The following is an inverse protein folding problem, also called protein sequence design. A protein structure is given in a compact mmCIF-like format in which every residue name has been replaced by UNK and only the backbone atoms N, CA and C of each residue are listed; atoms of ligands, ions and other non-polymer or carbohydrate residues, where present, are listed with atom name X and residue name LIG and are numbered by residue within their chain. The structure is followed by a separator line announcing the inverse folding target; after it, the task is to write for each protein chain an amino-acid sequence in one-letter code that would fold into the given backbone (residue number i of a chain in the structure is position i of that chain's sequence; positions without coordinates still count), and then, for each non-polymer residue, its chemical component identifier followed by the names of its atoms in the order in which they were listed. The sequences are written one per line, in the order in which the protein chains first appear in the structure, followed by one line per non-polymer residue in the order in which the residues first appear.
data_IF_673633497745
#
_entry.id   IF_673633497745
#
_cell.length_a   1.000
_cell.length_b   1.000
_cell.length_c   1.000
_cell.angle_alpha   90.00
_cell.angle_beta   90.00
_cell.angle_gamma   90.00
#
_symmetry.space_group_name_H-M   'P 1'
#
loop_
_entity.id
_entity.type
_entity.pdbx_description
1 polymer ?
#
# COMPACT_ATOMS: atom_id res chain seq x y z
N UNK A 1 13.98 -7.97 -15.26
CA UNK A 1 14.57 -8.55 -13.80
C UNK A 1 13.45 -8.68 -13.05
N UNK A 2 13.62 -10.04 -12.11
CA UNK A 2 12.30 -10.89 -11.41
C UNK A 2 12.85 -10.20 -10.23
N UNK A 3 11.95 -10.32 -9.08
CA UNK A 3 12.21 -9.65 -7.77
C UNK A 3 11.11 -11.14 -6.90
N UNK A 4 11.76 -11.52 -5.83
CA UNK A 4 11.07 -12.39 -5.30
C UNK A 4 11.26 -11.66 -3.84
N UNK A 5 9.46 -11.44 -3.06
CA UNK A 5 9.27 -10.42 -2.25
C UNK A 5 9.11 -11.51 -0.92
N UNK A 6 9.70 -11.10 0.25
CA UNK A 6 9.02 -12.09 1.32
C UNK A 6 8.88 -11.00 2.71
N UNK A 7 7.67 -10.76 3.17
CA UNK A 7 8.10 -9.35 3.94
C UNK A 7 6.91 -9.99 4.83
N UNK A 8 7.53 -9.62 6.28
CA UNK A 8 6.57 -9.97 7.31
C UNK A 8 6.52 -8.87 8.36
N UNK A 9 5.24 -7.74 8.60
CA UNK A 9 4.63 -6.65 9.38
C UNK A 9 4.02 -7.73 10.50
N UNK A 10 5.02 -7.25 11.90
CA UNK A 10 4.65 -7.55 12.90
C UNK A 10 4.08 -6.48 14.12
N UNK A 11 2.87 -6.32 14.07
CA UNK A 11 2.71 -5.19 15.40
C UNK A 11 2.37 -6.50 16.53
N UNK A 12 2.77 -5.34 18.01
CA UNK A 12 2.57 -5.60 19.67
C UNK A 12 2.24 -4.68 20.15
N UNK A 13 1.42 -4.65 20.82
CA UNK A 13 0.57 -3.71 21.82
C UNK A 13 0.55 -4.02 23.11
N UNK A 14 0.86 -2.67 23.79
CA UNK A 14 1.13 -2.99 25.40
C UNK A 14 -0.15 -3.41 26.22
N UNK A 15 -1.53 -3.07 25.35
CA UNK A 15 -2.45 -3.19 26.14
C UNK A 15 -3.08 -3.87 25.19
N UNK A 16 -4.63 -4.70 25.46
CA UNK A 16 -5.07 -5.76 24.83
C UNK A 16 -6.16 -4.89 24.00
N UNK A 17 -6.03 -4.92 22.54
CA UNK A 17 -6.90 -4.10 21.31
C UNK A 17 -7.83 -4.86 21.48
N UNK A 18 -9.47 -4.28 21.78
CA UNK A 18 -10.40 -5.52 21.68
C UNK A 18 -11.28 -5.37 20.09
N UNK A 19 -10.92 -4.61 19.35
CA UNK A 19 -11.28 -4.78 17.69
C UNK A 19 -10.52 -3.66 16.80
N UNK A 20 -10.30 -4.05 15.84
CA UNK A 20 -9.13 -3.53 14.82
C UNK A 20 -9.60 -3.77 13.20
N UNK A 21 -10.03 -2.32 12.88
CA UNK A 21 -9.98 -3.03 11.11
C UNK A 21 -8.66 -1.98 10.70
N UNK A 22 -7.98 -3.11 9.71
CA UNK A 22 -6.82 -2.78 9.22
C UNK A 22 -7.24 -2.70 7.52
N UNK A 23 -7.10 -1.62 6.87
CA UNK A 23 -6.47 -1.64 5.14
C UNK A 23 -5.05 -1.59 4.96
N UNK A 24 -5.41 -2.76 4.27
CA UNK A 24 -3.48 -3.24 3.62
C UNK A 24 -3.99 -3.20 2.10
N UNK A 25 -2.52 -2.10 1.65
CA UNK A 25 -1.94 -1.65 0.46
C UNK A 25 -0.82 -3.08 0.29
N UNK A 26 -1.02 -3.95 0.47
CA UNK A 26 0.21 -4.68 0.72
C UNK A 26 0.14 -5.55 -1.06
N UNK A 27 -0.72 -5.22 -2.00
CA UNK A 27 -0.71 -6.45 -3.02
C UNK A 27 -0.58 -5.55 -4.09
N UNK A 28 0.23 -5.99 -4.78
CA UNK A 28 1.36 -5.49 -6.37
C UNK A 28 0.02 -4.97 -7.53
N UNK A 29 0.18 -4.21 -7.73
CA UNK A 29 -0.58 -3.98 -9.39
C UNK A 29 0.04 -4.33 -10.35
N UNK A 30 -0.56 -5.06 -11.25
CA UNK A 30 0.22 -4.98 -12.91
C UNK A 30 0.02 -3.67 -13.66
N UNK A 31 1.19 -3.54 -14.29
CA UNK A 31 1.70 -2.09 -14.91
C UNK A 31 2.17 -2.41 -16.16
N UNK A 32 2.41 -1.31 -17.14
CA UNK A 32 2.83 -1.85 -18.25
C UNK A 32 4.74 -2.21 -17.82
N UNK A 33 5.07 -2.14 -17.07
CA UNK A 33 6.89 -1.89 -16.36
C UNK A 33 6.32 -3.23 -15.54
N UNK A 34 5.59 -3.92 -15.03
CA UNK A 34 5.64 -4.52 -14.03
C UNK A 34 4.81 -5.59 -13.95
N UNK A 35 4.66 -7.07 -13.88
CA UNK A 35 4.05 -8.02 -13.78
C UNK A 35 4.54 -8.85 -12.54
N UNK A 36 2.94 -8.92 -12.13
CA UNK A 36 2.82 -9.74 -10.89
C UNK A 36 2.79 -11.12 -11.22
N UNK A 37 3.88 -11.96 -11.41
CA UNK A 37 3.94 -13.19 -11.22
C UNK A 37 3.11 -14.36 -10.34
N UNK A 38 3.50 -14.30 -8.56
CA UNK A 38 3.19 -14.95 -7.93
C UNK A 38 1.83 -13.76 -6.75
N UNK A 39 1.36 -13.64 -6.12
CA UNK A 39 1.16 -12.98 -4.90
C UNK A 39 0.14 -13.77 -3.84
N UNK A 40 0.83 -14.04 -2.53
CA UNK A 40 -0.18 -14.41 -1.43
C UNK A 40 -0.28 -13.75 -0.27
N UNK A 41 -0.77 -13.34 0.25
CA UNK A 41 -0.95 -12.74 2.02
C UNK A 41 -1.21 -13.51 2.64
N UNK A 42 -0.71 -13.95 3.78
CA UNK A 42 -0.87 -14.99 4.87
C UNK A 42 -1.59 -13.99 6.14
N UNK A 43 -2.71 -14.01 6.77
CA UNK A 43 -3.47 -13.22 7.33
C UNK A 43 -4.36 -14.19 8.57
N UNK A 44 -4.15 -13.26 9.70
CA UNK A 44 -4.66 -14.16 11.08
C UNK A 44 -6.19 -14.22 10.59
N UNK A 45 -6.76 -13.69 9.94
CA UNK A 45 -8.28 -13.82 9.88
C UNK A 45 -8.82 -14.12 8.66
N UNK A 46 -10.23 -14.18 7.97
CA UNK A 46 -10.48 -13.27 6.53
C UNK A 46 -10.87 -12.55 6.54
N UNK A 47 -10.16 -11.88 5.22
CA UNK A 47 -10.69 -10.23 4.69
C UNK A 47 -11.35 -10.20 3.70
N UNK A 48 -11.86 -9.22 3.34
CA UNK A 48 -12.51 -8.86 2.30
C UNK A 48 -11.85 -7.32 1.34
N UNK A 49 -12.08 -7.91 -0.11
CA UNK A 49 -11.20 -6.97 -1.23
C UNK A 49 -11.63 -5.89 -1.76
N UNK A 50 -11.37 -4.60 -1.67
CA UNK A 50 -11.79 -3.70 -2.27
C UNK A 50 -11.26 -2.88 -3.11
N UNK A 51 -11.65 -1.91 -4.36
CA UNK A 51 -10.64 -0.96 -4.53
C UNK A 51 -11.22 0.50 -4.15
N UNK A 52 -10.24 1.45 -3.63
CA UNK A 52 -10.76 2.83 -3.73
C UNK A 52 -11.08 3.35 -4.63
N UNK A 53 -11.35 4.68 -4.09
CA UNK A 53 -11.90 5.84 -5.49
C UNK A 53 -10.78 6.29 -6.10
N UNK A 54 -9.58 5.97 -5.81
CA UNK A 54 -8.46 6.01 -6.65
C UNK A 54 -8.00 4.70 -7.50
N UNK A 55 -8.73 3.70 -7.17
CA UNK A 55 -8.10 2.17 -7.75
C UNK A 55 -7.24 1.80 -7.34
N UNK A 56 -6.97 2.13 -6.27
CA UNK A 56 -5.89 1.15 -5.33
C UNK A 56 -6.49 0.15 -4.85
N UNK A 57 -5.52 -0.98 -4.93
CA UNK A 57 -6.34 -2.54 -4.18
C UNK A 57 -5.94 -2.15 -2.68
N UNK A 58 -7.34 -2.82 -1.89
CA UNK A 58 -7.10 -2.74 -0.63
C UNK A 58 -7.69 -3.62 0.37
N UNK A 59 -7.25 -4.81 0.89
CA UNK A 59 -7.46 -6.04 1.76
C UNK A 59 -8.23 -5.62 2.99
N UNK A 60 -8.86 -5.45 3.16
CA UNK A 60 -10.13 -5.25 4.89
C UNK A 60 -9.73 -6.21 5.74
N UNK A 61 -9.12 -6.09 6.97
CA UNK A 61 -8.65 -7.20 7.92
C UNK A 61 -9.40 -6.23 9.21
N UNK A 62 -10.68 -7.11 9.66
CA UNK A 62 -11.41 -7.15 10.47
C UNK A 62 -11.07 -8.12 11.52
N UNK A 63 -10.72 -7.28 12.93
CA UNK A 63 -10.16 -8.50 13.88
C UNK A 63 -10.93 -8.23 14.92
N UNK A 64 -11.36 -8.91 15.32
CA UNK A 64 -12.83 -9.02 16.65
C UNK A 64 -11.99 -9.81 17.53
N UNK A 65 -12.37 -9.15 19.02
CA UNK A 65 -11.36 -10.20 20.03
C UNK A 65 -10.45 -9.57 20.51
N UNK A 66 -9.65 -10.09 21.89
CA UNK A 66 -8.35 -9.22 22.59
C UNK A 66 -7.57 -10.32 21.77
N UNK A 67 -6.77 -9.08 21.41
CA UNK A 67 -5.44 -8.92 20.36
C UNK A 67 -4.22 -7.92 21.47
N UNK A 68 -3.23 -9.00 21.20
CA UNK A 68 -1.82 -8.56 21.83
C UNK A 68 -0.78 -8.48 20.60
N UNK A 69 -0.91 -9.02 19.80
CA UNK A 69 -0.35 -9.03 18.34
C UNK A 69 -0.45 -9.21 17.57
N UNK A 70 -0.22 -9.00 16.31
CA UNK A 70 -0.78 -9.46 14.99
C UNK A 70 0.36 -9.34 14.18
N UNK A 71 0.39 -10.68 12.90
CA UNK A 71 1.30 -10.80 12.45
C UNK A 71 1.01 -11.17 10.66
N UNK A 72 1.32 -10.66 9.61
CA UNK A 72 1.30 -9.98 8.37
C UNK A 72 2.09 -10.57 7.43
N UNK A 73 2.03 -11.35 6.70
CA UNK A 73 3.19 -11.69 5.57
C UNK A 73 2.69 -11.88 4.50
N UNK A 74 3.25 -10.91 3.50
CA UNK A 74 2.95 -10.46 1.98
C UNK A 74 4.35 -11.46 1.00
N UNK A 75 4.05 -12.07 0.13
CA UNK A 75 4.86 -13.11 -0.51
C UNK A 75 4.83 -13.03 -1.86
N UNK A 76 5.44 -13.17 -2.64
CA UNK A 76 5.13 -13.20 -4.09
C UNK A 76 6.64 -12.82 -5.10
N UNK A 77 6.44 -12.58 -6.11
CA UNK A 77 7.23 -12.75 -7.15
C UNK A 77 6.60 -11.80 -8.46
N UNK A 78 7.65 -10.70 -8.66
CA UNK A 78 6.99 -9.35 -9.45
C UNK A 78 8.01 -9.52 -10.45
N UNK A 79 8.00 -9.52 -11.71
CA UNK A 79 8.58 -9.40 -13.31
C UNK A 79 8.70 -7.31 -13.44
N UNK A 80 9.93 -7.30 -13.16
CA UNK A 80 9.85 -5.79 -13.59
C UNK A 80 10.34 -5.96 -14.89
N UNK A 81 10.18 -4.80 -15.84
CA UNK A 81 10.71 -5.29 -17.66
C UNK A 81 10.05 -3.67 -18.24
N UNK A 82 10.52 -3.03 -19.15
CA UNK A 82 10.26 -2.19 -20.37
C UNK A 82 10.54 -0.59 -19.36
N UNK A 83 9.92 0.19 -19.68
CA UNK A 83 10.51 1.24 -19.82
C UNK A 83 9.47 2.10 -19.23
N UNK A 84 9.15 2.54 -17.74
CA UNK A 84 8.47 3.13 -16.99
C UNK A 84 7.89 4.63 -17.37
N UNK A 85 7.26 4.17 -18.22
CA UNK A 85 5.89 5.07 -18.71
C UNK A 85 5.05 5.31 -17.68
N UNK A 86 5.17 6.09 -17.04
CA UNK A 86 3.90 6.28 -15.57
C UNK A 86 2.47 7.00 -16.45
N UNK A 87 2.11 5.33 -17.28
CA UNK A 87 0.58 6.08 -17.81
C UNK A 87 -0.68 6.39 -16.09
N UNK A 88 -0.27 8.20 -16.53
CA UNK A 88 -1.19 8.32 -15.08
C UNK A 88 -2.77 7.87 -16.07
N UNK A 89 -3.24 7.25 -15.05
CA UNK A 89 -4.84 6.75 -14.70
C UNK A 89 -5.64 7.85 -15.12
N UNK A 90 -5.81 7.85 -16.80
CA UNK A 90 -6.82 8.78 -17.23
C UNK A 90 -8.28 9.10 -16.83
N UNK A 91 -8.58 7.81 -15.88
CA UNK A 91 -9.95 8.59 -14.97
C UNK A 91 -10.16 9.41 -13.86
N UNK A 92 -8.48 10.03 -13.22
CA UNK A 92 -8.31 10.93 -12.67
C UNK A 92 -7.69 12.00 -12.98
N UNK A 93 -8.15 13.30 -12.96
CA UNK A 93 -7.72 14.24 -13.57
C UNK A 93 -6.66 14.90 -12.88
N UNK A 94 -5.10 14.49 -13.08
CA UNK A 94 -4.23 15.65 -12.39
C UNK A 94 -4.38 16.43 -11.65
N UNK A 95 -5.04 17.30 -11.43
CA UNK A 95 -5.18 18.50 -10.49
C UNK A 95 -5.44 18.07 -9.22
N UNK A 96 -6.16 16.66 -9.16
CA UNK A 96 -6.42 16.25 -7.86
C UNK A 96 -5.48 16.11 -7.17
N UNK A 97 -3.97 15.58 -7.98
CA UNK A 97 -2.95 14.77 -7.01
C UNK A 97 -2.19 16.01 -6.47
N UNK A 98 -2.44 17.30 -7.08
CA UNK A 98 -1.99 18.93 -6.71
C UNK A 98 -2.05 19.67 -5.75
N UNK A 99 -3.48 19.24 -5.27
CA UNK A 99 -3.85 20.31 -4.06
C UNK A 99 -3.37 19.66 -2.57
N UNK A 100 -3.19 20.53 -2.20
CA UNK A 100 -2.25 20.06 -0.71
C UNK A 100 -3.67 19.70 0.04
N UNK A 101 -3.16 18.87 1.20
CA UNK A 101 -4.16 18.16 2.11
C UNK A 101 -2.91 17.95 3.27
N UNK A 102 -3.43 17.99 4.45
CA UNK A 102 -3.23 17.90 6.35
C UNK A 102 -2.53 17.21 5.96
N UNK A 103 -1.83 16.02 5.18
CA UNK A 103 -0.85 15.19 5.49
C UNK A 103 0.36 15.20 3.93
N UNK A 104 -0.05 16.12 3.26
CA UNK A 104 1.06 16.76 2.54
C UNK A 104 1.30 18.53 2.29
N UNK A 105 1.12 18.43 3.01
CA UNK A 105 1.39 20.49 3.33
C UNK A 105 2.78 20.39 3.48
N UNK A 106 3.50 21.20 3.18
CA UNK A 106 4.66 21.45 2.60
C UNK A 106 5.31 22.49 3.44
N UNK A 107 6.10 22.28 4.35
CA UNK A 107 6.83 23.71 5.47
C UNK A 107 7.95 24.83 4.52
N UNK A 108 8.41 25.88 4.76
CA UNK A 108 9.19 26.64 3.89
C UNK A 108 11.22 25.80 4.02
N UNK A 109 11.55 24.92 4.99
CA UNK A 109 12.49 23.64 4.35
C UNK A 109 12.62 23.59 3.26
N UNK A 110 11.54 22.21 3.21
CA UNK A 110 10.94 21.41 1.97
C UNK A 110 10.92 22.27 0.48
N UNK A 111 10.54 23.34 0.44
CA UNK A 111 10.05 24.64 -0.45
C UNK A 111 11.66 25.03 -1.08
N UNK A 112 12.40 25.42 0.08
CA UNK A 112 14.11 25.92 -0.09
C UNK A 112 14.66 24.56 -0.54
N UNK A 113 14.41 23.77 -0.30
CA UNK A 113 14.96 22.63 -0.68
C UNK A 113 14.72 21.86 -2.37
N UNK A 114 13.51 22.52 -2.91
CA UNK A 114 12.96 21.95 -3.58
C UNK A 114 13.41 22.96 -4.67
N UNK A 115 13.49 24.60 -4.46
CA UNK A 115 14.14 25.32 -5.37
C UNK A 115 15.99 25.16 -5.64
N UNK A 116 16.69 24.18 -5.09
CA UNK A 116 17.75 24.29 -5.12
C UNK A 116 18.29 23.38 -5.96
N UNK A 117 17.37 22.31 -6.55
CA UNK A 117 17.39 21.52 -7.73
C UNK A 117 16.92 21.84 -9.09
#
# INVERSE_FOLDING_TARGET
MRIHINHTTRYSYNESVKHSIQCLRLTPQTLAHQRVLSWRMTLPRLSSEVYDGFGNYCTILNLAGPLQSLEIQAQGTVEIGGSAEHILDKRIHPLVFLNSTALTGCNEAMRDFAEIQ
#
